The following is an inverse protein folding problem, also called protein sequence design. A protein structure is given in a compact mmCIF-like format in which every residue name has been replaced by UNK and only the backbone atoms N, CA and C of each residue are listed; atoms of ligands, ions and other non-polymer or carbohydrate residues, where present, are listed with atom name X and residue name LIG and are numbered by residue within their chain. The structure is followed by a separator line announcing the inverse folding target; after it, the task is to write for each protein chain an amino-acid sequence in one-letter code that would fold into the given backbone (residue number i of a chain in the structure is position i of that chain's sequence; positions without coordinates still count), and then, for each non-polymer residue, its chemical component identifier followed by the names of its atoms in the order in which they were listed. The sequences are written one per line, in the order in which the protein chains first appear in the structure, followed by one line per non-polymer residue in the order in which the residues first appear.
data_IF_822600983511
#
_entry.id   IF_822600983511
#
_cell.length_a   1.000
_cell.length_b   1.000
_cell.length_c   1.000
_cell.angle_alpha   90.00
_cell.angle_beta   90.00
_cell.angle_gamma   90.00
#
_symmetry.space_group_name_H-M   'P 1'
#
loop_
_entity.id
_entity.type
_entity.pdbx_description
1 polymer ?
#
# COMPACT_ATOMS: atom_id res chain seq x y z
N UNK A 1 39.98 -27.07 60.52
CA UNK A 1 40.10 -26.83 59.11
C UNK A 1 41.85 -25.87 58.82
N UNK A 2 42.32 -26.57 57.69
CA UNK A 2 43.86 -25.89 58.18
C UNK A 2 43.55 -24.31 57.56
N UNK A 3 44.69 -23.50 57.24
CA UNK A 3 44.95 -22.30 56.76
C UNK A 3 44.82 -22.18 55.29
N UNK A 4 45.62 -23.70 54.95
CA UNK A 4 46.14 -24.04 53.50
C UNK A 4 44.53 -24.06 53.22
N UNK A 5 43.50 -24.81 53.86
CA UNK A 5 42.51 -25.23 53.08
C UNK A 5 41.40 -24.16 53.03
N UNK A 6 41.25 -23.42 54.23
CA UNK A 6 41.06 -21.92 54.11
C UNK A 6 40.97 -21.20 52.59
N UNK A 7 42.57 -21.38 52.24
CA UNK A 7 42.75 -20.15 51.31
C UNK A 7 41.89 -21.40 50.05
N UNK A 8 42.61 -22.03 49.81
CA UNK A 8 41.66 -22.94 48.42
C UNK A 8 40.16 -23.18 48.08
N UNK A 9 39.43 -23.16 49.66
CA UNK A 9 37.73 -22.78 49.31
C UNK A 9 37.72 -21.39 48.96
N UNK A 10 38.54 -20.30 49.29
CA UNK A 10 37.98 -19.07 49.01
C UNK A 10 39.01 -18.67 47.52
N UNK A 11 40.09 -19.28 47.16
CA UNK A 11 40.21 -19.15 45.49
C UNK A 11 39.14 -20.34 45.01
N UNK A 12 38.82 -21.14 44.99
CA UNK A 12 37.65 -22.21 44.53
C UNK A 12 36.34 -21.08 44.36
N UNK A 13 35.92 -20.26 45.38
CA UNK A 13 35.10 -19.26 45.15
C UNK A 13 35.26 -18.10 44.42
N UNK A 14 36.24 -17.48 44.04
CA UNK A 14 36.92 -16.42 43.62
C UNK A 14 36.72 -17.04 41.89
N UNK A 15 37.00 -18.29 41.54
CA UNK A 15 36.84 -18.77 40.25
C UNK A 15 36.18 -18.96 39.91
N UNK A 16 35.19 -19.42 40.75
CA UNK A 16 33.23 -19.54 40.18
C UNK A 16 32.87 -18.32 39.93
N UNK A 17 32.81 -17.41 40.85
CA UNK A 17 32.13 -16.15 41.04
C UNK A 17 32.92 -15.65 39.34
N UNK A 18 34.04 -15.80 38.86
CA UNK A 18 34.81 -15.14 37.50
C UNK A 18 34.00 -15.57 36.54
N UNK A 19 34.13 -17.40 36.68
CA UNK A 19 33.18 -18.14 35.57
C UNK A 19 31.85 -17.52 35.62
N UNK A 20 31.09 -17.12 36.62
CA UNK A 20 29.68 -16.66 36.50
C UNK A 20 29.45 -15.99 35.90
N UNK A 21 30.29 -14.84 36.04
CA UNK A 21 30.54 -13.28 35.38
C UNK A 21 30.81 -13.49 34.06
N UNK A 22 31.94 -14.20 33.96
CA UNK A 22 32.09 -14.83 32.46
C UNK A 22 30.95 -15.61 31.54
N UNK A 23 30.37 -16.35 32.05
CA UNK A 23 29.04 -16.63 31.15
C UNK A 23 28.03 -16.23 31.35
N UNK A 24 27.88 -15.28 32.36
CA UNK A 24 26.67 -13.98 31.94
C UNK A 24 27.23 -12.73 30.95
N UNK A 25 28.32 -12.51 30.72
CA UNK A 25 28.71 -11.46 29.40
C UNK A 25 28.63 -12.46 28.38
N UNK A 26 28.48 -13.84 28.10
CA UNK A 26 28.76 -14.33 26.77
C UNK A 26 27.35 -14.89 26.85
N UNK A 27 26.39 -15.02 27.77
CA UNK A 27 25.03 -15.20 27.20
C UNK A 27 24.21 -13.76 26.74
N UNK A 28 24.49 -12.45 27.53
CA UNK A 28 24.36 -11.63 27.62
C UNK A 28 24.72 -10.87 25.53
N UNK A 29 25.98 -10.86 25.93
CA UNK A 29 26.28 -10.96 24.25
C UNK A 29 25.47 -11.87 23.43
N UNK A 30 25.44 -13.47 23.25
CA UNK A 30 24.60 -14.25 22.62
C UNK A 30 22.72 -13.86 22.66
N UNK A 31 22.58 -13.72 23.33
CA UNK A 31 21.11 -12.88 23.61
C UNK A 31 20.97 -11.47 22.48
N UNK A 32 21.78 -10.39 22.86
CA UNK A 32 21.97 -9.31 22.06
C UNK A 32 22.23 -9.16 20.46
N UNK A 33 22.96 -10.26 20.52
CA UNK A 33 23.03 -10.96 18.44
C UNK A 33 21.93 -11.04 18.42
N UNK A 34 21.18 -12.04 18.79
CA UNK A 34 20.00 -12.64 18.47
C UNK A 34 19.24 -11.85 18.21
N UNK A 35 18.67 -10.67 19.39
CA UNK A 35 17.99 -10.01 19.29
C UNK A 35 17.79 -9.30 17.90
N UNK A 36 19.41 -8.46 17.81
CA UNK A 36 19.56 -7.62 16.41
C UNK A 36 19.14 -8.59 15.25
N UNK A 37 19.74 -9.75 14.96
CA UNK A 37 18.87 -10.62 13.93
C UNK A 37 17.59 -10.60 13.53
N UNK A 38 16.63 -10.98 14.92
CA UNK A 38 14.97 -10.78 14.68
C UNK A 38 14.85 -9.91 14.70
N UNK A 39 15.07 -8.25 15.11
CA UNK A 39 14.99 -7.42 14.73
C UNK A 39 14.97 -6.98 13.24
N UNK A 40 16.27 -7.00 12.60
CA UNK A 40 16.09 -6.70 10.96
C UNK A 40 15.42 -7.93 10.32
N UNK A 41 15.14 -9.09 11.01
CA UNK A 41 13.99 -9.88 10.10
C UNK A 41 12.63 -9.52 10.23
N UNK A 42 12.33 -9.15 11.24
CA UNK A 42 11.05 -8.26 11.52
C UNK A 42 10.82 -6.97 10.18
N UNK A 43 12.28 -6.14 11.01
CA UNK A 43 12.05 -5.01 9.83
C UNK A 43 12.06 -5.33 8.44
N UNK A 44 12.57 -6.29 8.21
CA UNK A 44 12.61 -6.52 6.48
C UNK A 44 11.25 -7.19 5.72
N UNK A 45 10.69 -7.87 6.60
CA UNK A 45 9.08 -8.18 6.65
C UNK A 45 7.97 -7.34 6.56
N UNK A 46 8.42 -6.39 7.88
CA UNK A 46 7.29 -5.16 7.93
C UNK A 46 7.21 -4.38 6.25
N UNK A 47 8.89 -4.03 5.62
CA UNK A 47 8.94 -3.38 5.02
C UNK A 47 8.42 -4.34 3.33
N UNK A 48 8.90 -5.29 3.28
CA UNK A 48 8.31 -6.32 2.37
C UNK A 48 6.41 -5.81 2.03
N UNK A 49 6.25 -6.25 3.52
CA UNK A 49 4.66 -6.14 3.60
C UNK A 49 4.06 -4.86 3.06
N UNK A 50 4.60 -3.89 3.43
CA UNK A 50 4.68 -2.32 3.06
C UNK A 50 4.59 -2.32 1.64
N UNK A 51 5.69 -2.87 1.11
CA UNK A 51 5.86 -2.57 -0.45
C UNK A 51 4.82 -3.06 -1.06
N UNK A 52 4.71 -4.07 -0.71
CA UNK A 52 3.49 -5.13 -1.67
C UNK A 52 2.02 -4.39 -1.51
N UNK A 53 1.75 -3.75 -0.02
CA UNK A 53 0.42 -2.92 0.01
C UNK A 53 0.27 -2.18 -0.30
N UNK A 54 1.52 -1.45 -0.95
CA UNK A 54 1.69 -0.32 -1.60
C UNK A 54 1.62 -0.55 -3.14
N UNK A 55 2.05 -1.32 -3.63
CA UNK A 55 1.87 -2.12 -5.26
C UNK A 55 0.21 -2.68 -5.50
N UNK A 56 -0.09 -2.90 -4.39
CA UNK A 56 -1.88 -3.07 -4.39
C UNK A 56 -2.79 -2.50 -4.70
N UNK A 57 -2.45 -1.60 -3.87
CA UNK A 57 -3.02 0.00 -3.89
C UNK A 57 -2.86 0.57 -5.27
N UNK A 58 -1.83 1.09 -5.68
CA UNK A 58 -1.73 1.51 -7.04
C UNK A 58 -2.13 0.71 -7.81
N UNK A 59 -1.99 -0.63 -8.38
CA UNK A 59 -2.81 -0.91 -8.81
C UNK A 59 -4.38 -1.32 -9.01
N UNK A 60 -5.12 -1.14 -7.86
CA UNK A 60 -6.28 -1.13 -7.64
C UNK A 60 -6.97 0.53 -8.23
N UNK A 61 -5.73 0.72 -7.81
CA UNK A 61 -6.26 3.03 -7.95
C UNK A 61 -5.90 2.91 -9.87
N UNK A 62 -5.31 1.94 -10.56
CA UNK A 62 -5.08 2.39 -11.96
C UNK A 62 -6.16 1.46 -12.94
N UNK A 63 -6.74 0.31 -12.03
CA UNK A 63 -7.96 -0.49 -12.42
C UNK A 63 -9.24 0.80 -12.48
N UNK A 64 -9.53 0.84 -11.05
CA UNK A 64 -10.41 2.00 -11.04
C UNK A 64 -10.62 3.23 -11.72
N UNK A 65 -9.29 3.59 -11.90
CA UNK A 65 -9.29 5.15 -12.60
C UNK A 65 -9.47 4.16 -14.29
N UNK A 66 -8.82 3.57 -14.45
CA UNK A 66 -9.62 2.90 -15.95
C UNK A 66 -10.61 2.63 -15.88
N UNK A 67 -11.59 2.02 -15.06
CA UNK A 67 -13.07 1.54 -14.92
C UNK A 67 -13.88 2.97 -15.04
N UNK A 68 -13.29 3.93 -14.23
CA UNK A 68 -13.98 5.19 -14.48
C UNK A 68 -14.04 6.04 -15.78
N UNK A 69 -13.09 6.13 -16.32
CA UNK A 69 -12.75 6.89 -17.47
C UNK A 69 -13.35 6.02 -18.48
N UNK A 70 -12.91 4.78 -18.79
CA UNK A 70 -13.90 4.11 -19.92
C UNK A 70 -15.73 4.61 -19.50
N UNK A 71 -16.32 4.03 -18.39
CA UNK A 71 -17.49 4.73 -18.19
C UNK A 71 -18.03 6.40 -18.26
N UNK A 72 -17.06 7.51 -17.94
CA UNK A 72 -17.27 8.30 -18.44
C UNK A 72 -17.17 8.43 -19.94
N UNK A 73 -16.73 7.82 -20.69
CA UNK A 73 -16.16 7.68 -22.04
C UNK A 73 -17.82 7.62 -22.77
N UNK A 74 -17.98 6.16 -22.00
CA UNK A 74 -19.61 5.72 -22.59
C UNK A 74 -20.44 6.67 -22.12
N UNK A 75 -20.51 7.48 -20.80
CA UNK A 75 -21.43 8.23 -20.74
C UNK A 75 -21.72 9.36 -21.67
N UNK A 76 -20.50 9.90 -22.27
CA UNK A 76 -20.24 10.97 -22.71
C UNK A 76 -20.81 10.50 -24.50
N UNK A 77 -20.30 9.43 -24.54
CA UNK A 77 -20.95 9.38 -26.15
C UNK A 77 -22.24 9.17 -25.95
N UNK A 78 -23.21 9.06 -25.23
CA UNK A 78 -24.69 8.75 -24.85
C UNK A 78 -25.04 10.15 -25.29
N UNK A 79 -24.46 10.91 -24.31
CA UNK A 79 -24.78 12.62 -24.33
C UNK A 79 -24.58 13.14 -25.69
N UNK A 80 -23.47 13.12 -26.26
CA UNK A 80 -23.22 13.67 -27.54
C UNK A 80 -24.45 12.69 -28.59
N UNK A 81 -24.26 11.82 -28.81
CA UNK A 81 -25.34 11.16 -29.29
C UNK A 81 -27.07 11.37 -29.38
N UNK A 82 -27.39 11.77 -28.06
CA UNK A 82 -28.58 12.72 -27.27
C UNK A 82 -28.55 14.18 -27.79
N UNK A 83 -27.54 15.13 -27.75
CA UNK A 83 -27.58 15.95 -28.68
C UNK A 83 -27.62 16.39 -29.77
N UNK A 84 -26.75 15.47 -30.18
CA UNK A 84 -26.98 15.52 -32.35
C UNK A 84 -28.29 14.64 -32.50
N UNK A 85 -29.08 14.42 -32.13
CA UNK A 85 -30.80 13.66 -31.96
C UNK A 85 -31.86 14.83 -31.98
N UNK A 86 -31.18 15.73 -30.84
CA UNK A 86 -32.28 16.88 -30.85
C UNK A 86 -32.13 17.80 -31.70
N UNK A 87 -30.71 18.19 -31.97
CA UNK A 87 -30.41 18.90 -32.83
C UNK A 87 -30.99 18.55 -34.27
N UNK A 88 -30.66 17.50 -34.58
CA UNK A 88 -31.04 17.40 -35.75
C UNK A 88 -32.92 16.95 -35.83
N UNK A 89 -33.68 16.82 -34.75
CA UNK A 89 -35.14 17.10 -34.61
C UNK A 89 -35.65 18.07 -34.61
N UNK A 90 -34.99 19.00 -34.01
CA UNK A 90 -35.07 21.03 -34.10
C UNK A 90 -34.88 20.87 -35.30
N UNK A 91 -33.61 20.91 -36.43
CA UNK A 91 -33.33 20.88 -37.47
C UNK A 91 -34.71 20.79 -38.07
N UNK A 92 -35.05 19.80 -38.60
CA UNK A 92 -36.10 18.61 -38.99
C UNK A 92 -37.63 19.88 -39.47
N UNK A 93 -37.56 20.39 -37.77
CA UNK A 93 -38.85 20.82 -37.56
C UNK A 93 -39.01 22.27 -38.03
N UNK A 94 -37.81 22.89 -37.54
CA UNK A 94 -37.91 24.47 -38.40
C UNK A 94 -37.51 24.31 -40.18
N UNK A 95 -37.21 22.79 -40.58
CA UNK A 95 -37.20 23.25 -42.05
C UNK A 95 -38.99 22.93 -42.84
N UNK A 96 -39.30 21.95 -41.73
CA UNK A 96 -41.04 21.97 -42.14
C UNK A 96 -41.63 23.14 -41.85
N UNK A 97 -41.39 23.96 -41.19
CA UNK A 97 -42.26 24.68 -40.81
C UNK A 97 -41.75 25.70 -41.99
N UNK A 98 -40.59 26.24 -42.23
CA UNK A 98 -39.86 26.95 -43.38
C UNK A 98 -40.84 26.76 -44.62
N UNK A 99 -40.73 25.25 -45.37
CA UNK A 99 -41.39 24.45 -45.86
C UNK A 99 -43.05 25.05 -45.92
N UNK A 100 -43.25 25.17 -45.05
CA UNK A 100 -45.25 25.40 -44.82
C UNK A 100 -44.98 26.92 -45.16
N UNK A 101 -44.52 27.82 -44.60
CA UNK A 101 -44.97 29.08 -45.00
C UNK A 101 -44.36 29.26 -46.56
N UNK A 102 -43.12 28.67 -47.00
CA UNK A 102 -43.38 29.13 -48.54
C UNK A 102 -44.57 28.28 -49.50
N UNK A 103 -44.67 27.36 -49.13
CA UNK A 103 -45.91 26.50 -49.79
C UNK A 103 -47.32 27.35 -49.31
N UNK A 104 -47.75 28.53 -47.81
CA UNK A 104 -48.70 28.74 -48.06
C UNK A 104 -48.69 30.25 -48.89
N UNK A 105 -47.60 30.73 -48.74
CA UNK A 105 -47.09 32.34 -49.60
C UNK A 105 -47.47 33.08 -49.07
N UNK A 106 -47.05 32.84 -47.69
CA UNK A 106 -46.57 33.79 -46.11
C UNK A 106 -45.15 34.30 -46.38
N UNK A 107 -44.30 34.18 -47.04
CA UNK A 107 -42.94 34.62 -46.82
C UNK A 107 -42.87 35.62 -47.16
#
# INVERSE_FOLDING_TARGET
MSGIDTVKIIVGAEKEAVKILEDAQSEATAVRKQLGLQIQQQRDEILRAAEKRAEDILQRAEEEGKTEAENYEKTSEVTVRDLVAKASSKKNAAVEKLVGIVLEGKA
#
